data_IF_024679417238
#
_entry.id   IF_024679417238
#
_cell.length_a   1.000
_cell.length_b   1.000
_cell.length_c   1.000
_cell.angle_alpha   90.00
_cell.angle_beta   90.00
_cell.angle_gamma   90.00
#
_symmetry.space_group_name_H-M   'P 1'
#
loop_
_entity.id
_entity.type
_entity.pdbx_description
1 polymer ?
#
# COMPACT_ATOMS: atom_id res chain seq x y z
N UNK A 1 -21.90 15.19 -10.73
CA UNK A 1 -21.46 16.63 -11.44
C UNK A 1 -19.88 15.98 -11.42
N UNK A 2 -19.32 15.92 -12.28
CA UNK A 2 -18.18 15.31 -12.42
C UNK A 2 -16.59 16.40 -13.12
N UNK A 3 -17.56 17.94 -13.22
CA UNK A 3 -16.79 18.60 -13.51
C UNK A 3 -16.75 20.00 -12.65
N UNK A 4 -15.42 20.71 -12.94
CA UNK A 4 -15.97 22.14 -11.89
C UNK A 4 -14.77 23.56 -12.59
N UNK A 5 -15.60 23.80 -12.55
CA UNK A 5 -14.77 25.54 -13.65
C UNK A 5 -14.01 26.04 -12.69
N UNK A 6 -12.69 26.41 -12.54
CA UNK A 6 -11.99 27.04 -11.56
C UNK A 6 -12.12 28.94 -12.59
N UNK A 7 -12.42 29.61 -11.57
CA UNK A 7 -11.87 31.05 -12.10
C UNK A 7 -10.47 31.38 -11.66
N UNK A 8 -9.22 30.50 -11.38
CA UNK A 8 -8.25 30.84 -11.20
C UNK A 8 -7.93 30.30 -13.03
N UNK A 9 -7.94 31.77 -13.96
CA UNK A 9 -7.31 31.48 -14.95
C UNK A 9 -5.82 30.59 -15.21
N UNK A 10 -5.09 30.81 -14.22
CA UNK A 10 -3.55 30.32 -14.74
C UNK A 10 -3.67 28.60 -14.20
N UNK A 11 -3.59 27.73 -15.52
CA UNK A 11 -3.16 26.72 -15.73
C UNK A 11 -2.30 26.09 -14.60
N UNK A 12 -0.90 27.07 -14.60
CA UNK A 12 0.02 26.25 -13.91
C UNK A 12 -0.02 26.19 -12.21
N UNK A 13 -0.97 27.57 -12.05
CA UNK A 13 -1.61 27.05 -10.43
C UNK A 13 -2.48 26.64 -9.79
N UNK A 14 -2.83 26.02 -10.93
CA UNK A 14 -4.18 25.27 -10.62
C UNK A 14 -3.68 23.85 -10.93
N UNK A 15 -2.67 23.35 -11.43
CA UNK A 15 -1.97 21.62 -11.61
C UNK A 15 -0.87 22.06 -10.39
N UNK A 16 -0.48 23.43 -9.49
CA UNK A 16 0.28 23.00 -8.29
C UNK A 16 -0.52 22.37 -7.24
N UNK A 17 -1.71 23.59 -7.12
CA UNK A 17 -2.69 23.07 -5.96
C UNK A 17 -3.17 21.48 -6.46
N UNK A 18 -3.33 21.57 -7.40
CA UNK A 18 -3.51 19.42 -7.62
C UNK A 18 -2.86 18.70 -7.22
N UNK A 19 -1.76 19.15 -7.31
CA UNK A 19 0.15 18.07 -7.22
C UNK A 19 -0.03 17.97 -6.01
N UNK A 20 0.02 19.56 -5.14
CA UNK A 20 -0.14 19.24 -3.89
C UNK A 20 -1.03 18.12 -3.12
N UNK A 21 -2.31 18.45 -3.71
CA UNK A 21 -3.45 17.42 -2.69
C UNK A 21 -2.90 15.67 -3.22
N UNK A 22 -2.18 15.77 -4.38
CA UNK A 22 -2.03 14.28 -4.85
C UNK A 22 -1.49 13.52 -4.04
N UNK A 23 -0.39 14.63 -3.32
CA UNK A 23 0.60 13.88 -2.74
C UNK A 23 0.38 14.14 -0.88
N UNK A 24 -0.64 15.43 -0.33
CA UNK A 24 -1.17 15.03 0.61
C UNK A 24 -2.04 13.62 0.58
N UNK A 25 -2.88 13.25 -0.24
CA UNK A 25 -3.41 12.04 -0.22
C UNK A 25 -2.90 10.61 0.01
N UNK A 26 -1.60 11.03 -0.57
CA UNK A 26 -0.59 10.14 -1.00
C UNK A 26 -0.99 8.75 -1.82
N UNK A 27 -1.58 9.87 -3.63
CA UNK A 27 -1.92 9.12 -4.83
C UNK A 27 -0.48 9.14 -5.45
N UNK A 28 -0.29 7.46 -5.97
CA UNK A 28 0.50 7.18 -7.16
C UNK A 28 -0.05 8.48 -8.56
N UNK A 29 0.70 9.46 -8.95
CA UNK A 29 0.26 10.38 -10.13
C UNK A 29 1.14 10.18 -11.38
N UNK A 30 0.89 10.50 -12.65
CA UNK A 30 1.53 10.15 -13.79
C UNK A 30 1.12 11.45 -14.68
N UNK A 31 1.71 12.15 -15.00
CA UNK A 31 1.26 13.75 -15.61
C UNK A 31 1.66 13.87 -16.86
N UNK A 32 0.27 13.42 -17.67
CA UNK A 32 1.43 13.80 -19.61
C UNK A 32 0.35 15.17 -19.44
N UNK A 33 1.49 16.39 -19.73
CA UNK A 33 1.42 17.52 -20.07
C UNK A 33 1.01 18.20 -21.29
N UNK A 34 0.97 17.08 -22.23
CA UNK A 34 0.50 17.24 -23.73
C UNK A 34 -0.82 16.85 -24.07
N UNK A 35 -1.32 15.99 -22.78
CA UNK A 35 -3.15 15.65 -23.00
C UNK A 35 -3.46 16.34 -21.58
N UNK A 36 -3.03 17.30 -20.99
CA UNK A 36 -3.29 17.88 -19.90
C UNK A 36 -3.74 16.92 -18.72
N UNK A 37 -3.37 15.34 -18.79
CA UNK A 37 -3.94 14.36 -18.39
C UNK A 37 -2.85 13.83 -17.06
N UNK A 38 -3.68 13.53 -16.48
CA UNK A 38 -3.08 12.95 -14.95
C UNK A 38 -3.81 11.52 -14.46
N UNK A 39 -3.01 11.03 -14.77
CA UNK A 39 -3.54 8.71 -13.98
C UNK A 39 -3.00 9.30 -12.70
N UNK A 40 -3.88 9.07 -11.93
CA UNK A 40 -4.03 8.23 -10.71
C UNK A 40 -4.68 7.44 -10.09
N UNK A 41 -3.63 6.74 -9.08
CA UNK A 41 -4.19 5.30 -7.95
C UNK A 41 -3.83 5.71 -6.85
N UNK A 42 -4.97 5.39 -5.90
CA UNK A 42 -4.72 5.33 -4.42
C UNK A 42 -4.26 4.14 -4.00
N UNK A 43 -3.90 4.41 -2.50
CA UNK A 43 -3.67 2.98 -1.95
C UNK A 43 -4.50 2.04 -2.03
N UNK A 44 -5.86 2.37 -2.04
CA UNK A 44 -6.51 1.11 -2.32
C UNK A 44 -7.05 0.49 -3.67
N UNK A 45 -6.02 1.03 -4.28
CA UNK A 45 -6.36 0.51 -6.16
C UNK A 45 -7.13 0.96 -6.62
N UNK A 46 -7.83 2.17 -6.37
CA UNK A 46 -8.66 3.15 -7.39
C UNK A 46 -8.29 4.30 -8.32
N UNK A 47 -8.62 3.68 -9.74
CA UNK A 47 -8.11 4.26 -10.85
C UNK A 47 -8.50 5.36 -11.11
N UNK A 48 -8.14 6.79 -11.01
CA UNK A 48 -9.13 8.04 -12.21
C UNK A 48 -8.36 8.60 -12.38
N UNK A 49 -8.57 9.39 -13.25
CA UNK A 49 -8.01 10.26 -14.44
C UNK A 49 -8.61 11.43 -13.76
N UNK A 50 -7.45 12.84 -14.12
CA UNK A 50 -8.20 14.22 -14.21
C UNK A 50 -7.58 14.79 -15.05
N UNK A 51 -8.49 15.66 -16.01
CA UNK A 51 -8.35 16.38 -17.05
C UNK A 51 -8.40 17.77 -17.00
N UNK A 52 -7.56 18.18 -17.69
CA UNK A 52 -7.76 19.79 -17.39
C UNK A 52 -7.78 20.22 -18.53
N UNK A 53 -8.98 21.38 -18.80
CA UNK A 53 -9.13 22.03 -20.24
C UNK A 53 -9.13 23.45 -19.99
N UNK A 54 -9.06 24.05 -21.11
CA UNK A 54 -9.38 25.01 -21.17
C UNK A 54 -10.92 25.78 -21.55
N UNK A 55 -11.27 26.74 -20.79
CA UNK A 55 -12.91 27.07 -20.48
C UNK A 55 -12.60 28.44 -21.44
N UNK A 56 -14.21 28.76 -22.18
CA UNK A 56 -14.31 29.92 -22.89
C UNK A 56 -13.46 31.36 -22.31
N UNK A 57 -13.27 31.32 -20.93
CA UNK A 57 -13.60 32.56 -20.63
C UNK A 57 -12.13 32.84 -19.80
N UNK A 58 -10.93 32.17 -20.38
CA UNK A 58 -9.96 32.01 -19.35
C UNK A 58 -9.76 30.68 -18.10
N UNK A 59 -10.95 30.34 -18.18
CA UNK A 59 -11.25 29.51 -17.22
C UNK A 59 -10.28 27.84 -17.43
N UNK A 60 -10.21 27.54 -16.22
CA UNK A 60 -9.67 26.11 -16.56
C UNK A 60 -10.89 25.36 -15.64
N UNK A 61 -10.85 24.04 -16.90
CA UNK A 61 -12.31 23.23 -16.23
C UNK A 61 -11.09 22.28 -16.26
N UNK A 62 -11.98 21.61 -14.66
CA UNK A 62 -10.99 20.34 -14.35
C UNK A 62 -12.31 19.09 -14.16
N UNK A 63 -12.00 18.16 -14.87
CA UNK A 63 -12.74 16.96 -14.83
C UNK A 63 -11.93 16.04 -14.11
N UNK A 64 -12.72 15.16 -13.36
CA UNK A 64 -12.36 13.97 -12.82
C UNK A 64 -12.98 12.84 -12.90
N UNK A 65 -12.54 11.65 -13.23
CA UNK A 65 -13.47 10.40 -13.85
C UNK A 65 -12.31 9.23 -13.49
N UNK A 66 -13.66 8.48 -12.32
CA UNK A 66 -13.30 7.19 -12.25
C UNK A 66 -12.99 6.18 -12.76
N UNK A 67 -12.17 5.41 -13.33
CA UNK A 67 -11.73 3.84 -13.93
C UNK A 67 -11.96 2.59 -13.64
N UNK A 68 -11.53 2.49 -12.33
CA UNK A 68 -11.82 1.52 -11.58
C UNK A 68 -11.85 1.45 -10.14
N UNK A 69 -12.05 0.76 -9.46
CA UNK A 69 -12.25 0.53 -8.12
C UNK A 69 -13.73 0.96 -7.06
N UNK A 70 -13.71 0.97 -6.06
CA UNK A 70 -14.60 1.41 -4.96
C UNK A 70 -15.25 2.70 -5.30
N UNK A 71 -16.84 3.27 -5.87
CA UNK A 71 -17.59 4.40 -6.12
C UNK A 71 -17.03 5.06 -4.75
N UNK A 72 -17.36 4.27 -3.60
CA UNK A 72 -17.86 5.29 -2.54
C UNK A 72 -16.17 5.67 -2.15
N UNK A 73 -15.23 4.89 -2.03
CA UNK A 73 -13.98 5.30 -1.71
C UNK A 73 -13.33 6.57 -2.44
N UNK A 74 -13.69 6.15 -3.89
CA UNK A 74 -13.66 7.53 -4.69
C UNK A 74 -14.47 8.72 -4.97
N UNK A 75 -15.05 9.04 -4.26
CA UNK A 75 -16.07 9.89 -3.71
C UNK A 75 -15.63 10.49 -2.91
N UNK A 76 -15.05 9.78 -2.04
CA UNK A 76 -14.34 10.57 -0.55
C UNK A 76 -12.95 11.18 -1.07
N UNK A 77 -12.26 10.67 -1.99
CA UNK A 77 -10.81 11.00 -2.97
C UNK A 77 -11.20 11.91 -3.45
N UNK A 78 -11.93 11.91 -4.00
CA UNK A 78 -12.29 12.92 -5.38
C UNK A 78 -13.09 14.23 -4.61
N UNK A 79 -13.94 14.22 -3.51
CA UNK A 79 -13.93 15.45 -3.39
C UNK A 79 -13.31 15.94 -2.69
N UNK A 80 -12.02 15.54 -2.07
CA UNK A 80 -10.80 15.74 -1.48
C UNK A 80 -10.02 16.44 -2.52
N UNK A 81 -9.39 15.73 -3.46
CA UNK A 81 -9.00 16.51 -4.65
C UNK A 81 -9.49 17.51 -5.28
N UNK A 82 -10.97 17.60 -5.75
CA UNK A 82 -11.78 18.60 -6.24
C UNK A 82 -11.56 19.49 -5.04
N UNK A 83 -12.35 19.73 -4.20
CA UNK A 83 -12.22 20.74 -3.08
C UNK A 83 -11.15 21.32 -2.97
N UNK A 84 -9.89 20.92 -3.21
CA UNK A 84 -8.37 21.36 -2.84
C UNK A 84 -8.19 22.09 -3.83
N UNK A 85 -8.71 22.05 -4.88
CA UNK A 85 -7.88 22.12 -6.07
C UNK A 85 -8.45 23.71 -6.35
N UNK A 86 -10.16 23.87 -6.35
CA UNK A 86 -10.79 25.31 -6.12
C UNK A 86 -10.50 26.19 -4.79
N UNK A 87 -10.52 25.51 -3.67
CA UNK A 87 -10.57 26.30 -2.42
C UNK A 87 -9.52 26.12 -1.83
N UNK A 88 -8.11 25.81 -2.26
CA UNK A 88 -6.63 25.93 -1.63
C UNK A 88 -6.83 25.29 -0.05
N UNK A 89 -7.75 24.89 0.18
CA UNK A 89 -8.24 23.93 1.90
C UNK A 89 -8.13 22.40 1.45
N UNK A 90 -6.93 21.05 1.74
CA UNK A 90 -7.38 19.90 2.07
C UNK A 90 -8.52 19.74 2.90
N UNK A 91 -9.60 19.69 2.82
CA UNK A 91 -10.36 19.01 3.40
C UNK A 91 -10.15 17.51 3.13
N UNK A 92 -9.67 16.86 4.44
CA UNK A 92 -9.50 15.73 4.52
C UNK A 92 -10.57 14.86 4.63
N UNK A 93 -11.42 13.66 4.19
CA UNK A 93 -12.29 13.17 4.31
C UNK A 93 -12.99 13.05 5.64
N UNK A 94 -14.09 13.06 6.21
CA UNK A 94 -13.84 13.00 7.68
C UNK A 94 -14.38 11.74 7.26
N UNK A 95 -13.98 10.96 8.18
CA UNK A 95 -13.63 9.31 8.58
C UNK A 95 -15.02 9.01 8.51
N UNK A 96 -15.17 8.58 7.29
CA UNK A 96 -16.43 8.16 6.50
C UNK A 96 -16.99 7.09 7.44
N UNK A 97 -18.22 7.39 7.85
CA UNK A 97 -18.98 6.71 9.35
C UNK A 97 -18.91 5.02 8.17
N UNK A 98 -17.68 4.23 9.62
CA UNK A 98 -17.31 2.67 9.00
C UNK A 98 -18.55 2.82 8.91
N UNK A 99 -19.03 1.92 7.67
CA UNK A 99 -20.08 0.81 7.67
C UNK A 99 -19.60 -0.40 8.47
N UNK A 100 -20.45 -1.13 9.57
CA UNK A 100 -20.26 -1.67 9.93
C UNK A 100 -20.29 -2.99 9.78
N UNK A 101 -18.76 -3.55 9.18
CA UNK A 101 -18.75 -4.91 8.68
C UNK A 101 -19.06 -5.75 9.47
N UNK A 102 -20.24 -5.67 9.58
CA UNK A 102 -21.38 -7.22 10.65
C UNK A 102 -20.69 -8.36 9.89
N UNK A 103 -19.33 -8.57 9.74
CA UNK A 103 -18.56 -10.06 9.74
C UNK A 103 -19.48 -10.26 10.89
N UNK A 104 -20.61 -10.64 10.99
CA UNK A 104 -20.87 -10.88 12.92
C UNK A 104 -19.85 -11.42 13.22
N UNK A 105 -19.77 -10.78 14.68
CA UNK A 105 -18.98 -11.97 16.05
C UNK A 105 -19.99 -13.17 15.94
N UNK A 106 -20.47 -13.91 15.04
CA UNK A 106 -20.56 -15.33 15.22
C UNK A 106 -19.53 -15.60 15.80
N UNK A 107 -19.65 -16.73 17.17
CA UNK A 107 -19.19 -17.43 17.40
C UNK A 107 -18.00 -18.39 16.86
N UNK A 108 -17.09 -17.72 16.37
CA UNK A 108 -16.67 -18.55 15.21
C UNK A 108 -15.59 -19.84 16.03
N UNK A 109 -16.14 -20.88 15.77
CA UNK A 109 -15.16 -22.15 16.49
C UNK A 109 -13.85 -22.54 15.79
N UNK A 110 -13.27 -22.81 15.57
CA UNK A 110 -11.63 -22.72 15.07
C UNK A 110 -11.96 -23.51 13.81
N UNK A 111 -13.19 -24.25 13.69
CA UNK A 111 -13.26 -25.17 12.52
C UNK A 111 -13.83 -24.34 11.43
N UNK A 112 -14.39 -22.84 11.62
CA UNK A 112 -15.08 -21.78 10.75
C UNK A 112 -13.96 -21.08 9.97
N UNK A 113 -12.64 -21.16 10.84
CA UNK A 113 -11.39 -20.81 10.62
C UNK A 113 -10.47 -21.10 9.68
N UNK A 114 -10.46 -22.30 10.44
CA UNK A 114 -9.56 -23.53 9.51
C UNK A 114 -10.22 -23.45 8.00
N UNK A 115 -11.32 -23.51 7.67
CA UNK A 115 -12.14 -23.45 6.32
C UNK A 115 -11.91 -22.53 5.50
N UNK A 116 -11.62 -21.31 6.48
CA UNK A 116 -11.45 -19.82 5.85
C UNK A 116 -9.85 -20.01 5.15
N UNK A 117 -9.30 -20.29 5.83
CA UNK A 117 -7.52 -20.68 4.96
C UNK A 117 -7.52 -21.58 4.24
N UNK A 118 -8.27 -22.80 4.46
CA UNK A 118 -8.19 -23.55 3.28
C UNK A 118 -9.17 -23.42 1.97
N UNK A 119 -10.15 -22.49 2.05
CA UNK A 119 -10.49 -22.15 1.03
C UNK A 119 -9.66 -20.96 -0.06
N UNK A 120 -8.66 -19.69 1.06
CA UNK A 120 -7.94 -18.99 0.25
C UNK A 120 -7.06 -19.86 -0.07
N UNK A 121 -5.99 -20.92 0.20
CA UNK A 121 -5.22 -21.93 -0.10
C UNK A 121 -5.46 -22.15 -1.26
N UNK A 122 -6.79 -22.75 -1.49
CA UNK A 122 -7.48 -23.45 -2.94
C UNK A 122 -7.61 -22.59 -4.07
N UNK A 123 -7.70 -21.39 -3.47
CA UNK A 123 -8.14 -19.87 -4.41
C UNK A 123 -6.71 -19.13 -4.98
N UNK A 124 -6.12 -19.06 -4.15
CA UNK A 124 -4.36 -18.85 -4.51
C UNK A 124 -3.78 -20.16 -5.58
N UNK A 125 -4.00 -21.16 -5.94
CA UNK A 125 -3.80 -22.21 -6.34
C UNK A 125 -4.55 -22.44 -7.76
N UNK A 126 -5.58 -21.47 -7.91
CA UNK A 126 -6.52 -21.49 -8.84
C UNK A 126 -5.74 -21.12 -9.94
N UNK A 127 -5.90 -20.82 -11.28
CA UNK A 127 -5.21 -20.78 -12.12
C UNK A 127 -5.40 -19.19 -13.16
N UNK A 128 -7.23 -18.65 -12.06
CA UNK A 128 -7.62 -17.10 -12.24
C UNK A 128 -6.82 -16.12 -11.60
N UNK A 129 -6.38 -15.25 -12.01
CA UNK A 129 -5.38 -14.04 -11.72
C UNK A 129 -6.38 -13.34 -10.45
N UNK A 130 -8.03 -13.10 -11.21
CA UNK A 130 -8.93 -12.58 -10.17
C UNK A 130 -9.45 -13.66 -8.74
N UNK A 131 -9.19 -14.74 -8.52
CA UNK A 131 -9.18 -15.71 -7.47
C UNK A 131 -8.29 -15.16 -6.63
N UNK A 132 -6.76 -15.26 -7.34
CA UNK A 132 -5.84 -15.15 -6.13
C UNK A 132 -5.68 -13.36 -5.56
N UNK A 133 -6.20 -12.40 -6.05
CA UNK A 133 -6.56 -11.37 -5.27
C UNK A 133 -7.49 -10.86 -4.71
N UNK A 134 -8.71 -12.03 -5.14
CA UNK A 134 -9.83 -12.21 -4.09
C UNK A 134 -9.37 -12.63 -2.21
N UNK A 135 -8.61 -13.57 -2.70
CA UNK A 135 -7.70 -14.63 -1.88
C UNK A 135 -6.69 -13.93 -1.19
N UNK A 136 -5.95 -13.02 -1.79
CA UNK A 136 -5.20 -11.83 -0.80
C UNK A 136 -5.51 -10.91 -0.73
N UNK A 137 -6.75 -10.31 -1.27
CA UNK A 137 -7.46 -9.11 -0.31
C UNK A 137 -8.28 -9.96 0.60
N UNK A 138 -8.74 -10.68 0.98
CA UNK A 138 -9.77 -12.07 2.02
C UNK A 138 -8.27 -11.73 2.97
N UNK A 139 -7.09 -12.09 2.99
CA UNK A 139 -6.05 -12.74 3.86
C UNK A 139 -5.79 -11.09 4.71
N UNK A 140 -5.53 -10.09 3.41
CA UNK A 140 -5.58 -8.67 4.25
C UNK A 140 -6.52 -8.26 4.81
N UNK A 141 -7.75 -8.28 4.79
CA UNK A 141 -8.84 -7.87 5.56
C UNK A 141 -8.64 -9.41 7.28
N UNK A 142 -8.37 -10.48 7.18
CA UNK A 142 -7.77 -10.94 7.81
C UNK A 142 -6.91 -11.07 9.09
N UNK A 143 -5.63 -10.32 8.76
CA UNK A 143 -4.53 -10.40 9.49
C UNK A 143 -4.68 -8.48 9.38
N UNK A 144 -5.84 -7.69 9.13
CA UNK A 144 -5.92 -6.44 9.53
C UNK A 144 -6.20 -6.06 11.02
N UNK A 145 -5.91 -4.77 11.48
CA UNK A 145 -6.32 -4.69 12.66
C UNK A 145 -8.18 -4.76 12.98
N UNK A 146 -8.63 -4.66 12.04
CA UNK A 146 -10.30 -4.47 11.58
C UNK A 146 -10.78 -6.16 11.97
N UNK A 147 -9.95 -7.07 12.07
CA UNK A 147 -10.67 -8.37 12.39
C UNK A 147 -10.58 -8.47 13.16
N UNK A 148 -9.96 -7.76 14.60
CA UNK A 148 -10.23 -8.50 16.09
C UNK A 148 -8.91 -9.19 16.27
N UNK A 149 -8.14 -8.83 17.24
CA UNK A 149 -7.13 -9.12 17.30
C UNK A 149 -7.07 -11.08 17.44
N UNK A 150 -8.11 -11.49 18.19
CA UNK A 150 -7.69 -12.96 18.00
C UNK A 150 -7.69 -13.73 16.20
N UNK A 151 -8.36 -13.10 15.65
CA UNK A 151 -8.30 -13.49 14.50
C UNK A 151 -6.34 -13.11 13.70
N UNK A 152 -5.91 -11.75 13.93
CA UNK A 152 -4.85 -11.69 13.64
C UNK A 152 -3.61 -13.11 14.45
N UNK A 153 -3.80 -12.44 15.50
CA UNK A 153 -3.59 -14.09 16.52
C UNK A 153 -3.50 -15.18 15.71
N UNK A 154 -4.55 -15.76 15.06
CA UNK A 154 -4.39 -17.10 14.69
C UNK A 154 -3.54 -16.86 13.22
N UNK A 155 -4.06 -16.42 12.50
CA UNK A 155 -3.57 -16.14 10.78
C UNK A 155 -1.96 -15.43 10.83
N UNK A 156 -1.73 -14.73 11.73
CA UNK A 156 -0.40 -14.45 11.92
C UNK A 156 0.52 -15.63 12.33
N UNK A 157 -0.09 -16.18 13.09
CA UNK A 157 0.78 -17.10 14.11
C UNK A 157 0.80 -18.61 13.09
N UNK A 158 0.22 -18.75 12.40
CA UNK A 158 -0.11 -19.98 11.17
C UNK A 158 0.94 -18.96 9.85
N UNK A 159 0.58 -18.27 9.62
CA UNK A 159 1.61 -17.75 8.55
C UNK A 159 3.05 -17.87 8.69
N UNK A 160 3.75 -17.35 10.32
CA UNK A 160 5.06 -17.20 10.24
C UNK A 160 5.31 -18.62 10.81
N UNK A 161 4.32 -19.48 11.73
CA UNK A 161 5.12 -20.61 12.15
C UNK A 161 5.19 -21.42 10.69
N UNK A 162 4.28 -21.46 9.43
CA UNK A 162 4.58 -21.69 8.93
C UNK A 162 3.48 -22.94 8.88
N UNK A 163 2.79 -23.06 9.41
CA UNK A 163 1.55 -24.36 9.48
C UNK A 163 0.75 -23.96 7.99
N UNK A 164 0.44 -23.33 7.08
CA UNK A 164 0.46 -22.75 5.89
C UNK A 164 1.36 -22.36 5.22
N UNK A 165 2.24 -23.32 4.39
CA UNK A 165 2.93 -23.02 4.15
C UNK A 165 2.47 -22.79 2.26
N UNK A 166 1.61 -23.37 1.90
CA UNK A 166 1.35 -22.99 0.59
C UNK A 166 1.03 -21.43 0.03
N UNK A 167 0.01 -21.02 1.51
CA UNK A 167 -0.10 -19.30 1.45
C UNK A 167 1.23 -18.57 1.27
N UNK A 168 2.13 -18.97 2.71
CA UNK A 168 3.24 -18.38 3.10
C UNK A 168 4.35 -18.10 1.93
N UNK A 169 4.32 -19.47 1.31
CA UNK A 169 5.51 -19.14 -0.09
C UNK A 169 5.02 -18.51 -1.38
N UNK A 170 3.21 -18.32 -0.97
CA UNK A 170 3.07 -17.73 -2.31
C UNK A 170 3.19 -15.82 -2.28
N UNK A 171 2.86 -15.77 -0.82
CA UNK A 171 3.22 -14.45 -0.29
C UNK A 171 4.95 -13.97 -0.96
N UNK A 172 5.62 -14.97 -0.03
CA UNK A 172 6.95 -14.68 0.02
C UNK A 172 7.78 -14.72 -1.54
N UNK A 173 6.84 -15.50 -2.62
CA UNK A 173 7.10 -15.75 -3.82
C UNK A 173 6.68 -14.54 -4.68
N UNK A 174 5.50 -14.11 -4.17
CA UNK A 174 4.81 -12.47 -4.55
C UNK A 174 6.58 -11.11 -4.34
N UNK A 175 6.70 -11.28 -3.16
CA UNK A 175 8.51 -10.36 -2.18
C UNK A 175 9.25 -10.90 -3.21
N UNK A 176 10.01 -11.83 -3.03
CA UNK A 176 11.09 -12.60 -3.25
C UNK A 176 11.48 -12.77 -4.85
N UNK A 177 10.36 -12.85 -5.08
CA UNK A 177 10.98 -13.50 -6.89
C UNK A 177 9.66 -12.85 -8.14
N UNK A 178 9.39 -11.51 -7.50
CA UNK A 178 8.60 -10.85 -8.67
C UNK A 178 8.45 -10.82 -10.21
N UNK A 179 9.92 -11.23 -10.35
CA UNK A 179 10.13 -11.62 -11.87
C UNK A 179 9.68 -12.53 -12.47
N UNK A 180 9.57 -13.95 -11.46
CA UNK A 180 9.07 -14.72 -11.77
C UNK A 180 7.84 -15.26 -12.44
N UNK A 181 7.22 -14.67 -11.51
CA UNK A 181 5.24 -15.00 -11.57
C UNK A 181 5.13 -13.44 -13.12
N UNK A 182 6.03 -12.50 -13.17
CA UNK A 182 6.09 -11.66 -14.51
C UNK A 182 5.99 -12.17 -15.69
N UNK A 183 6.40 -13.34 -15.77
CA UNK A 183 6.58 -14.20 -17.46
C UNK A 183 5.41 -15.00 -17.00
N UNK A 184 4.60 -15.06 -16.51
CA UNK A 184 3.33 -16.14 -16.07
C UNK A 184 1.82 -14.87 -16.40
N UNK A 185 2.39 -14.04 -15.91
CA UNK A 185 1.09 -12.53 -15.92
C UNK A 185 1.70 -11.84 -16.95
N UNK A 186 0.56 -11.32 -18.31
CA UNK A 186 1.04 -10.79 -19.34
C UNK A 186 0.21 -9.09 -18.57
N UNK A 187 0.07 -8.86 -17.24
CA UNK A 187 -0.53 -8.18 -16.47
C UNK A 187 -0.06 -7.42 -15.27
N UNK A 188 0.80 -6.48 -15.69
CA UNK A 188 1.95 -6.02 -14.94
C UNK A 188 1.29 -5.44 -13.59
N UNK A 189 0.08 -4.79 -14.15
CA UNK A 189 -0.67 -3.87 -12.74
C UNK A 189 -0.88 -4.88 -11.84
N UNK A 190 -1.51 -5.86 -12.41
CA UNK A 190 -1.75 -6.91 -11.14
C UNK A 190 -0.97 -7.73 -10.64
N UNK A 191 0.49 -7.82 -10.85
CA UNK A 191 1.12 -8.80 -10.49
C UNK A 191 1.61 -7.23 -8.89
N UNK A 192 1.59 -5.98 -9.63
CA UNK A 192 2.13 -4.82 -8.66
C UNK A 192 1.01 -5.09 -7.36
N UNK A 193 0.05 -5.24 -7.78
CA UNK A 193 -1.31 -5.50 -6.80
C UNK A 193 -0.80 -6.58 -5.72
N UNK A 194 -0.41 -7.84 -6.59
CA UNK A 194 -0.58 -8.66 -5.18
C UNK A 194 0.48 -8.43 -4.04
N UNK A 195 1.77 -8.28 -5.14
CA UNK A 195 2.75 -7.54 -4.14
C UNK A 195 3.01 -6.55 -3.30
N UNK A 196 1.99 -5.91 -3.70
CA UNK A 196 1.06 -4.82 -2.69
C UNK A 196 0.41 -5.39 -1.32
N UNK A 197 -0.62 -6.17 -1.49
CA UNK A 197 -1.28 -6.99 -0.58
C UNK A 197 -0.38 -7.72 -0.16
N UNK A 198 0.50 -8.77 -0.51
CA UNK A 198 1.81 -9.58 -0.13
C UNK A 198 2.59 -8.58 1.21
N UNK A 199 3.01 -7.62 0.65
CA UNK A 199 3.38 -6.34 1.81
C UNK A 199 2.77 -5.83 2.99
N UNK A 200 1.43 -6.18 2.67
CA UNK A 200 0.46 -5.60 3.72
C UNK A 200 0.30 -6.47 4.86
N UNK A 201 -0.06 -7.34 3.98
CA UNK A 201 -0.44 -8.61 4.57
C UNK A 201 1.14 -9.22 5.85
N UNK A 202 2.28 -9.26 5.19
CA UNK A 202 3.70 -9.19 5.87
C UNK A 202 3.65 -8.40 7.02
N UNK A 203 3.57 -6.57 6.59
CA UNK A 203 3.32 -5.78 7.53
C UNK A 203 2.06 -6.44 8.53
N UNK A 204 1.25 -6.57 8.53
CA UNK A 204 0.33 -6.67 9.50
C UNK A 204 0.86 -8.02 10.73
N UNK A 205 1.27 -8.72 9.97
CA UNK A 205 1.81 -10.23 10.75
C UNK A 205 3.04 -9.25 11.43
N UNK A 206 3.87 -8.57 10.79
CA UNK A 206 5.16 -8.26 11.68
C UNK A 206 4.72 -7.41 12.91
N UNK A 207 3.72 -6.69 12.70
CA UNK A 207 3.18 -5.86 13.59
C UNK A 207 2.79 -6.08 14.44
N UNK A 208 2.03 -7.64 14.71
CA UNK A 208 0.83 -8.15 15.82
C UNK A 208 2.29 -9.31 16.35
N UNK A 209 3.03 -9.63 15.72
CA UNK A 209 4.78 -11.11 16.45
C UNK A 209 5.38 -9.53 17.21
N UNK A 210 5.98 -8.04 16.84
CA UNK A 210 6.65 -7.07 17.32
C UNK A 210 5.80 -6.73 18.96
N UNK A 211 4.36 -6.97 18.42
CA UNK A 211 3.58 -6.51 19.85
C UNK A 211 3.66 -7.49 21.01
N UNK A 212 3.90 -8.54 19.90
CA UNK A 212 4.00 -9.55 21.13
C UNK A 212 5.24 -10.33 22.10
N UNK A 213 6.28 -9.24 21.00
CA UNK A 213 7.57 -9.87 21.89
C UNK A 213 7.90 -10.84 20.97
N UNK A 214 7.65 -11.39 19.98
CA UNK A 214 7.69 -13.18 19.22
C UNK A 214 8.71 -12.38 18.56
N UNK A 215 8.36 -11.05 17.58
CA UNK A 215 9.51 -11.05 16.48
C UNK A 215 10.72 -11.38 16.36
N UNK A 216 11.36 -10.86 17.32
CA UNK A 216 13.10 -11.06 17.33
C UNK A 216 13.59 -12.15 17.34
N UNK A 217 12.67 -13.40 18.28
CA UNK A 217 13.18 -14.73 18.48
C UNK A 217 12.54 -15.53 17.06
N UNK A 218 11.91 -15.33 16.18
CA UNK A 218 11.50 -15.75 14.80
C UNK A 218 12.17 -15.07 13.72
N UNK A 219 13.11 -13.97 14.08
CA UNK A 219 13.98 -13.54 13.06
C UNK A 219 15.60 -14.60 13.18
N UNK A 220 15.75 -14.31 14.80
CA UNK A 220 16.90 -15.20 14.87
C UNK A 220 16.59 -17.07 14.77
N UNK A 221 15.52 -17.61 14.95
CA UNK A 221 15.48 -18.99 14.00
C UNK A 221 15.35 -18.85 12.39
N UNK A 222 15.18 -17.73 11.78
CA UNK A 222 15.07 -18.29 10.40
C UNK A 222 15.79 -16.93 10.03
N UNK A 223 17.12 -16.61 10.36
CA UNK A 223 18.37 -15.72 9.25
C UNK A 223 18.45 -15.76 7.93
N UNK A 224 18.24 -16.91 7.36
CA UNK A 224 17.92 -16.82 6.11
C UNK A 224 17.22 -15.98 5.22
N UNK A 225 15.70 -17.02 5.58
CA UNK A 225 14.53 -15.94 5.03
C UNK A 225 14.80 -14.54 5.81
N UNK A 226 14.94 -13.78 6.71
CA UNK A 226 15.16 -12.56 6.97
C UNK A 226 16.09 -11.87 5.84
N UNK A 227 17.51 -12.27 5.79
CA UNK A 227 17.82 -11.58 4.84
C UNK A 227 17.48 -11.82 3.48
N UNK A 228 17.03 -12.37 3.34
CA UNK A 228 16.14 -12.58 1.93
C UNK A 228 15.24 -11.22 1.66
N UNK A 229 14.46 -11.16 2.86
CA UNK A 229 13.29 -9.94 3.15
C UNK A 229 14.17 -8.70 3.10
N UNK A 230 15.25 -8.91 3.96
CA UNK A 230 15.71 -7.20 3.56
C UNK A 230 15.94 -6.53 2.77
N UNK A 231 16.56 -7.40 1.78
CA UNK A 231 17.35 -6.96 0.53
C UNK A 231 15.90 -7.03 -0.54
N UNK A 232 14.81 -7.48 -0.47
CA UNK A 232 13.42 -7.27 -1.07
C UNK A 232 13.01 -6.04 -0.35
N UNK A 233 12.69 -5.84 0.63
CA UNK A 233 12.39 -4.32 1.41
C UNK A 233 13.01 -3.50 0.53
N UNK A 234 14.61 -3.80 0.48
CA UNK A 234 15.45 -2.49 -0.45
C UNK A 234 15.11 -2.69 -1.11
N UNK A 235 14.86 -3.18 -2.05
CA UNK A 235 14.87 -2.94 -3.74
C UNK A 235 13.39 -2.53 -3.72
N UNK A 236 12.33 -2.77 -3.05
CA UNK A 236 10.95 -2.24 -3.21
C UNK A 236 10.98 -0.38 -2.84
N UNK A 237 12.17 -0.33 -1.80
CA UNK A 237 11.78 1.15 -1.45
C UNK A 237 13.05 1.98 -2.35
N UNK A 238 13.37 1.04 -2.94
CA UNK A 238 14.56 2.01 -4.34
C UNK A 238 13.88 2.16 -5.09
N UNK A 239 12.36 1.59 -5.31
CA UNK A 239 11.58 1.98 -6.91
C UNK A 239 10.21 3.34 -6.97
N UNK A 240 10.25 3.70 -5.89
CA UNK A 240 9.07 4.83 -5.61
C UNK A 240 8.50 5.53 -6.78
N UNK A 241 9.54 5.43 -7.59
CA UNK A 241 9.02 6.41 -8.71
C UNK A 241 8.22 4.92 -9.81
N UNK A 242 8.14 3.92 -9.56
CA UNK A 242 7.76 2.88 -10.27
C UNK A 242 5.98 2.63 -9.25
N UNK A 243 5.95 2.14 -7.81
CA UNK A 243 4.97 1.98 -7.57
C UNK A 243 5.30 3.00 -5.96
N UNK A 244 5.05 3.73 -6.08
CA UNK A 244 5.20 4.45 -4.79
C UNK A 244 4.63 3.55 -3.01
N UNK A 245 3.16 3.04 -3.27
CA UNK A 245 2.57 2.54 -2.63
C UNK A 245 3.39 1.27 -2.27
N UNK A 246 4.05 0.55 -2.86
CA UNK A 246 4.76 -1.00 -2.64
C UNK A 246 6.02 -0.23 -1.84
N UNK A 247 6.38 0.58 -2.23
CA UNK A 247 7.70 1.41 -1.92
C UNK A 247 7.22 1.54 -0.32
N UNK A 248 6.21 2.38 0.10
CA UNK A 248 5.53 2.52 1.19
C UNK A 248 5.49 1.61 2.44
N UNK A 249 4.79 0.55 1.53
CA UNK A 249 4.23 -0.94 2.79
C UNK A 249 5.69 -1.40 2.99
N UNK A 250 6.43 -1.65 1.82
CA UNK A 250 7.76 -1.79 2.13
C UNK A 250 8.60 -1.15 3.34
N UNK A 251 8.56 0.64 3.33
CA UNK A 251 9.07 1.11 4.52
C UNK A 251 8.39 0.83 6.01
N UNK A 252 7.11 0.59 5.41
CA UNK A 252 6.45 0.27 7.04
C UNK A 252 6.94 -0.93 7.58
N UNK A 253 7.22 -1.77 7.22
CA UNK A 253 7.66 -3.82 7.08
C UNK A 253 8.86 -2.91 8.02
N UNK A 254 9.94 -2.48 7.04
CA UNK A 254 11.57 -1.35 7.77
C UNK A 254 11.06 -1.26 9.05
N UNK A 255 10.38 -0.12 9.13
CA UNK A 255 9.98 0.50 10.60
C UNK A 255 9.97 -0.67 11.55
N UNK A 256 8.92 -1.63 11.46
CA UNK A 256 8.68 -3.02 12.26
C UNK A 256 9.88 -3.24 12.93
N UNK A 257 10.86 -3.64 11.47
CA UNK A 257 11.65 -4.48 11.80
C UNK A 257 13.25 -3.46 12.91
N UNK A 258 13.55 -2.55 12.47
CA UNK A 258 14.44 -2.00 12.88
C UNK A 258 14.01 -1.61 14.17
N UNK A 259 12.68 -1.35 14.97
CA UNK A 259 12.49 -1.08 16.09
C UNK A 259 12.52 -2.31 16.78
N UNK A 260 12.68 -3.51 16.38
CA UNK A 260 12.50 -4.46 17.30
C UNK A 260 13.62 -5.04 17.87
N UNK A 261 14.85 -4.60 17.25
CA UNK A 261 16.47 -4.85 18.32
C UNK A 261 17.56 -3.87 17.26
N UNK A 262 18.38 -3.98 17.84
CA UNK A 262 19.96 -3.11 17.63
C UNK A 262 20.15 -3.90 16.86
N UNK A 263 20.46 -5.38 16.91
CA UNK A 263 21.20 -6.28 15.74
C UNK A 263 20.94 -6.02 14.42
N UNK A 264 19.00 -5.91 14.25
CA UNK A 264 18.52 -5.77 13.32
C UNK A 264 19.26 -4.40 12.55
N UNK A 265 18.85 -3.60 13.41
CA UNK A 265 19.44 -2.00 12.74
C UNK A 265 20.82 -1.95 12.16
N UNK A 266 21.84 -2.64 12.70
CA UNK A 266 23.21 -2.81 12.52
C UNK A 266 23.40 -3.79 11.45
N UNK A 267 22.57 -4.60 10.72
CA UNK A 267 22.29 -5.24 9.29
C UNK A 267 22.03 -4.71 8.40
N UNK A 268 20.62 -3.43 9.29
CA UNK A 268 20.46 -2.76 7.77
C UNK A 268 21.51 -1.46 7.35
N UNK A 269 22.21 -1.52 8.45
CA UNK A 269 23.15 -0.40 7.87
C UNK A 269 24.44 -0.95 7.35
N UNK A 270 24.84 -2.69 7.42
CA UNK A 270 25.67 -3.05 6.97
C UNK A 270 25.52 -3.44 5.30
N UNK A 271 23.90 -2.98 4.97
CA UNK A 271 23.20 -3.40 3.73
C UNK A 271 23.03 -1.55 3.23
N UNK A 272 23.63 -0.11 3.73
CA UNK A 272 23.41 0.49 3.28
C UNK A 272 21.86 0.94 3.16
N UNK A 273 20.79 0.75 4.74
CA UNK A 273 19.61 0.81 4.26
C UNK A 273 19.13 2.60 4.27
N UNK A 274 19.97 3.53 5.09
CA UNK A 274 20.12 4.57 5.17
C UNK A 274 20.47 5.35 3.72
N UNK A 275 21.05 4.75 2.86
CA UNK A 275 21.02 5.24 1.25
C UNK A 275 19.76 5.44 0.46
N UNK A 276 19.04 4.26 0.27
CA UNK A 276 17.88 3.82 0.15
C UNK A 276 16.70 4.53 0.78
N UNK A 277 16.75 4.70 2.24
CA UNK A 277 15.91 5.19 2.84
C UNK A 277 15.76 6.64 2.28
N UNK A 278 17.06 7.65 1.90
CA UNK A 278 17.12 8.50 1.80
C UNK A 278 16.79 9.21 0.18
N UNK A 279 16.75 8.26 -0.37
CA UNK A 279 16.81 8.74 -1.73
C UNK A 279 15.04 8.27 -1.59
N UNK A 280 14.66 7.09 -1.20
CA UNK A 280 13.13 7.47 -0.98
C UNK A 280 12.01 8.27 -0.51
N UNK A 281 12.98 9.25 0.09
CA UNK A 281 12.28 9.98 0.69
C UNK A 281 12.26 11.70 0.25
N UNK A 282 13.82 11.10 -0.64
CA UNK A 282 13.66 12.99 -1.18
C UNK A 282 12.67 12.40 -2.35
N UNK A 283 12.70 11.55 -3.24
CA UNK A 283 11.64 11.60 -4.07
C UNK A 283 10.10 11.61 -3.50
N UNK A 284 9.70 10.79 -2.11
CA UNK A 284 8.57 11.46 -2.28
C UNK A 284 7.93 12.58 -1.28
N UNK A 285 9.19 13.52 -0.79
CA UNK A 285 8.95 15.03 -0.18
C UNK A 285 8.05 15.20 -1.08
N UNK A 286 7.72 15.47 -2.19
CA UNK A 286 7.40 16.13 -3.05
C UNK A 286 5.80 14.84 -4.34
N UNK A 287 5.99 13.72 -3.23
CA UNK A 287 5.20 12.77 -4.35
C UNK A 287 4.05 11.92 -3.54
N UNK A 288 4.51 11.78 -2.43
CA UNK A 288 4.10 10.69 -1.65
C UNK A 288 4.09 11.22 -0.03
N UNK A 289 3.25 11.79 0.22
CA UNK A 289 3.09 12.00 1.94
C UNK A 289 3.49 11.03 3.07
N UNK A 290 2.75 9.80 2.54
CA UNK A 290 2.74 8.77 3.38
C UNK A 290 4.20 8.12 3.16
N UNK A 291 4.54 7.86 2.44
CA UNK A 291 5.94 7.65 2.24
C UNK A 291 7.39 8.18 2.54
N UNK A 292 7.28 9.28 2.54
CA UNK A 292 7.73 10.37 3.13
C UNK A 292 7.87 10.12 4.76
N UNK A 293 6.85 10.24 5.27
CA UNK A 293 6.55 10.07 6.75
C UNK A 293 7.15 8.17 7.65
N UNK A 294 6.96 7.33 7.12
CA UNK A 294 7.43 6.11 6.98
C UNK A 294 9.47 5.92 6.66
N UNK A 295 9.30 6.88 5.83
CA UNK A 295 11.04 6.93 5.08
C UNK A 295 12.44 7.60 6.62
N UNK A 296 11.44 9.23 6.58
CA UNK A 296 11.74 9.52 7.46
C UNK A 296 11.71 8.73 9.05
N UNK A 297 10.81 8.07 9.67
CA UNK A 297 10.85 7.53 10.76
C UNK A 297 11.53 6.20 10.55
N UNK A 298 11.98 5.47 9.38
CA UNK A 298 12.70 4.66 9.57
C UNK A 298 14.41 5.32 9.79
N UNK A 299 14.38 6.34 9.16
CA UNK A 299 16.20 7.01 9.46
C UNK A 299 15.82 7.17 10.72
N UNK A 300 15.38 7.31 11.33
CA UNK A 300 15.57 8.04 12.87
C UNK A 300 15.71 6.70 13.52
N UNK A 301 14.58 6.31 13.24
CA UNK A 301 14.74 4.62 14.36
C UNK A 301 16.42 4.19 13.60
N UNK A 302 16.82 3.86 12.75
CA UNK A 302 18.07 3.21 12.45
C UNK A 302 19.10 4.29 12.65
N UNK A 303 19.39 5.46 12.71
CA UNK A 303 20.40 6.27 13.21
C UNK A 303 20.78 6.00 15.04
N UNK A 304 19.16 5.55 15.99
CA UNK A 304 19.27 5.64 17.05
C UNK A 304 19.83 4.11 17.54
#
# INVERSE_FOLDING_TARGET
>A
KTSIISQDANLSKVTQKIAFVLYQLSLSSKFDSTKGKIKCISIENIHFVIRLFCGNDSSVVVEVRRMSGCSLIFYNKYYSAINAAFSGVVKLPSKAKDFPCNVSNASKNDSDQQTSLYRIEEMIYDNYWDTKVLAMQLLTVLTGERSGYQNIELYGKQLLRGEKKGIFNFITSLIFESRLLGEQCDDYEFLELLRGMAFEILFNVLEFSAKQNQLFEYIQNNKGWYDNLLVAILKEIDMPHVNPHNAYRAARCMNIIFSTSEELRIKGKELDACSYLLLANCYSSSTHLLLEKETDQAISILEA
#
